data_IF_755641881972
#
_entry.id   IF_755641881972
#
_cell.length_a   1.000
_cell.length_b   1.000
_cell.length_c   1.000
_cell.angle_alpha   90.00
_cell.angle_beta   90.00
_cell.angle_gamma   90.00
#
_symmetry.space_group_name_H-M   'P 1'
#
loop_
_entity.id
_entity.type
_entity.pdbx_description
1 polymer ?
#
# COMPACT_ATOMS: atom_id res chain seq x y z
N UNK A 1 11.91 -14.00 28.74
CA UNK A 1 13.57 -14.18 27.56
C UNK A 1 13.05 -15.85 26.67
N UNK A 2 12.73 -16.30 27.46
CA UNK A 2 12.76 -17.82 26.29
C UNK A 2 11.17 -17.45 25.51
N UNK A 3 10.72 -17.05 25.11
CA UNK A 3 9.13 -16.82 24.42
C UNK A 3 9.71 -15.93 23.14
N UNK A 4 10.92 -15.13 23.26
CA UNK A 4 11.13 -14.19 21.92
C UNK A 4 12.40 -15.08 21.77
N UNK A 5 13.03 -15.84 22.25
CA UNK A 5 14.18 -16.68 21.62
C UNK A 5 13.53 -18.01 20.85
N UNK A 6 12.43 -18.27 21.25
CA UNK A 6 11.67 -19.04 20.82
C UNK A 6 11.08 -18.48 19.18
N UNK A 7 10.32 -17.80 19.53
CA UNK A 7 9.71 -17.15 18.36
C UNK A 7 10.88 -16.63 17.21
N UNK A 8 11.74 -16.18 17.26
CA UNK A 8 13.52 -15.85 16.60
C UNK A 8 13.75 -17.44 16.23
N UNK A 9 13.74 -18.38 16.66
CA UNK A 9 14.14 -19.73 16.49
C UNK A 9 13.32 -20.37 15.19
N UNK A 10 12.05 -20.02 15.42
CA UNK A 10 11.03 -20.91 15.02
C UNK A 10 10.60 -20.11 13.50
N UNK A 11 10.06 -18.94 13.48
CA UNK A 11 9.60 -17.89 12.65
C UNK A 11 10.63 -16.29 12.18
N UNK A 12 10.14 -16.38 11.24
CA UNK A 12 10.92 -14.67 10.52
C UNK A 12 9.20 -14.15 10.49
N UNK A 13 9.25 -12.68 10.79
CA UNK A 13 7.65 -11.55 11.12
C UNK A 13 8.76 -10.73 10.33
N UNK A 14 7.79 -9.82 9.68
CA UNK A 14 7.88 -8.63 9.35
C UNK A 14 6.35 -7.85 8.91
N UNK A 15 6.58 -6.80 9.09
CA UNK A 15 5.48 -6.20 9.40
C UNK A 15 5.03 -5.01 7.72
N UNK A 16 3.98 -4.81 7.41
CA UNK A 16 3.81 -4.49 6.55
C UNK A 16 3.37 -3.05 6.88
N UNK A 17 4.22 -2.09 6.06
CA UNK A 17 4.20 -0.70 6.42
C UNK A 17 2.68 -0.54 5.76
N UNK A 18 1.98 -0.47 4.74
CA UNK A 18 1.06 -0.15 3.79
C UNK A 18 -0.34 -0.83 4.97
N UNK A 19 -0.72 -1.88 5.06
CA UNK A 19 -1.75 -2.58 5.48
C UNK A 19 -1.49 -2.28 7.38
N UNK A 20 -0.08 -2.71 7.83
CA UNK A 20 0.20 -2.38 9.18
C UNK A 20 -0.26 -4.29 9.47
N UNK A 21 0.08 -5.16 8.96
CA UNK A 21 -0.32 -5.96 8.90
C UNK A 21 1.17 -6.81 9.41
N UNK A 22 0.77 -8.40 10.76
CA UNK A 22 2.44 -8.99 10.67
C UNK A 22 2.47 -9.89 9.47
N UNK A 23 3.12 -10.35 9.27
CA UNK A 23 3.54 -11.27 7.81
C UNK A 23 4.44 -12.65 8.78
N UNK A 24 4.37 -13.74 8.54
CA UNK A 24 5.14 -14.69 9.09
C UNK A 24 5.28 -15.42 8.12
N UNK A 25 6.55 -16.24 8.21
CA UNK A 25 7.42 -17.83 7.10
C UNK A 25 8.11 -18.61 8.19
N UNK A 26 7.73 -19.55 8.17
CA UNK A 26 9.04 -20.60 9.34
C UNK A 26 10.61 -19.95 8.83
N UNK A 27 11.55 -20.32 10.13
CA UNK A 27 12.76 -19.51 10.22
C UNK A 27 13.28 -20.20 8.60
N UNK A 28 14.11 -19.07 7.91
CA UNK A 28 14.38 -19.58 6.97
C UNK A 28 13.69 -19.55 5.56
N UNK A 29 12.42 -19.54 5.72
CA UNK A 29 11.61 -19.51 4.60
C UNK A 29 11.46 -18.30 4.11
N UNK A 30 11.11 -18.10 2.90
CA UNK A 30 10.52 -17.01 2.17
C UNK A 30 9.24 -16.50 1.71
N UNK A 31 8.45 -17.66 1.92
CA UNK A 31 6.98 -17.88 1.64
C UNK A 31 6.14 -16.89 2.98
N UNK A 32 5.98 -15.59 3.03
CA UNK A 32 5.68 -15.14 4.05
C UNK A 32 3.60 -14.92 3.85
N UNK A 33 3.35 -15.16 4.75
CA UNK A 33 1.79 -15.64 5.08
C UNK A 33 1.23 -14.23 5.88
N UNK A 34 0.36 -14.00 6.06
CA UNK A 34 -0.49 -13.43 7.03
C UNK A 34 -0.53 -14.07 8.23
N UNK A 35 -0.04 -13.76 9.20
CA UNK A 35 0.09 -14.05 11.03
C UNK A 35 -1.43 -13.58 11.18
N UNK A 36 -2.65 -14.84 11.06
CA UNK A 36 -4.04 -14.76 11.49
C UNK A 36 -3.68 -15.24 12.86
N UNK A 37 -5.20 -15.02 13.19
CA UNK A 37 -5.38 -15.40 14.82
C UNK A 37 -5.41 -17.11 14.82
N UNK A 38 -5.37 -17.85 13.73
CA UNK A 38 -4.93 -19.49 13.73
C UNK A 38 -3.82 -19.68 13.95
N UNK A 39 -2.68 -19.09 13.11
CA UNK A 39 -1.28 -18.94 12.60
C UNK A 39 -0.59 -18.70 14.49
N UNK A 40 -1.14 -17.38 15.14
CA UNK A 40 -0.77 -17.35 16.65
C UNK A 40 -1.23 -18.03 17.30
N UNK A 41 -2.22 -18.73 17.26
CA UNK A 41 -2.94 -19.85 18.70
C UNK A 41 -2.07 -20.91 18.15
N UNK A 42 -1.52 -21.08 16.69
CA UNK A 42 -0.50 -22.34 16.32
C UNK A 42 0.95 -22.27 17.26
N UNK A 43 1.76 -21.43 16.74
CA UNK A 43 2.72 -20.57 17.73
C UNK A 43 2.75 -21.08 18.91
N UNK A 44 1.68 -20.49 19.59
CA UNK A 44 1.14 -20.64 20.99
C UNK A 44 1.65 -21.85 21.49
N UNK A 45 0.47 -22.86 20.99
CA UNK A 45 0.52 -24.53 21.20
C UNK A 45 1.70 -25.20 20.81
N UNK A 46 2.56 -24.67 20.08
CA UNK A 46 4.13 -25.43 19.65
C UNK A 46 5.02 -24.85 20.56
N UNK A 47 4.66 -23.81 20.94
CA UNK A 47 6.19 -23.06 22.19
C UNK A 47 5.55 -23.59 23.58
N UNK A 48 4.33 -24.15 23.84
CA UNK A 48 3.74 -24.79 24.89
C UNK A 48 4.27 -26.20 24.93
N UNK A 49 4.28 -27.45 23.48
CA UNK A 49 4.39 -28.64 23.27
C UNK A 49 6.11 -28.24 24.04
N UNK A 50 7.23 -27.05 23.44
CA UNK A 50 8.47 -27.22 23.98
C UNK A 50 8.58 -26.79 25.71
N UNK A 51 7.73 -26.50 26.04
CA UNK A 51 7.87 -26.24 27.60
C UNK A 51 7.79 -24.21 27.52
N UNK A 52 7.66 -24.13 26.45
CA UNK A 52 8.12 -22.41 26.97
C UNK A 52 6.77 -21.64 27.02
N UNK A 53 6.45 -20.92 27.96
CA UNK A 53 5.09 -19.81 28.29
C UNK A 53 5.36 -18.61 27.50
N UNK A 54 4.65 -19.05 26.09
CA UNK A 54 4.66 -18.21 25.06
C UNK A 54 2.87 -17.69 25.52
N UNK A 55 2.63 -16.59 25.41
CA UNK A 55 0.85 -15.87 26.17
C UNK A 55 0.71 -14.83 24.62
N UNK A 56 -0.45 -15.17 24.27
CA UNK A 56 -0.85 -13.91 23.56
C UNK A 56 -0.60 -12.93 23.56
N UNK A 57 -0.78 -11.91 25.05
CA UNK A 57 -0.23 -10.79 25.31
C UNK A 57 0.89 -10.90 25.08
N UNK A 58 2.02 -11.74 25.07
CA UNK A 58 3.93 -11.41 24.95
C UNK A 58 3.81 -11.46 22.99
N UNK A 59 2.99 -12.55 22.62
CA UNK A 59 3.38 -12.63 20.57
C UNK A 59 2.46 -10.49 20.40
N UNK A 60 1.31 -10.17 21.10
CA UNK A 60 1.43 -8.89 21.11
C UNK A 60 1.61 -7.97 20.94
N UNK A 61 2.92 -7.91 22.12
CA UNK A 61 3.65 -7.14 22.60
C UNK A 61 4.93 -7.45 21.25
N UNK A 62 5.30 -8.38 20.40
CA UNK A 62 5.92 -8.34 20.31
C UNK A 62 5.95 -8.01 18.52
N UNK A 63 4.85 -8.18 17.92
CA UNK A 63 4.37 -8.02 16.97
C UNK A 63 4.16 -6.56 16.50
N UNK A 64 3.93 -5.78 17.93
CA UNK A 64 4.00 -4.51 18.12
C UNK A 64 5.33 -3.78 18.41
N UNK A 65 5.94 -4.88 18.90
CA UNK A 65 7.38 -3.80 19.45
C UNK A 65 8.33 -3.27 17.56
N UNK A 66 9.52 -2.73 17.89
CA UNK A 66 10.50 -2.52 17.13
C UNK A 66 11.39 -3.49 16.93
N UNK A 67 11.32 -4.57 17.66
CA UNK A 67 11.85 -5.75 17.12
C UNK A 67 11.55 -6.77 15.86
N UNK A 68 10.73 -6.11 15.31
CA UNK A 68 9.61 -6.83 13.90
C UNK A 68 10.32 -5.55 12.89
N UNK A 69 11.09 -6.03 11.71
CA UNK A 69 11.03 -5.55 10.77
C UNK A 69 10.20 -4.80 10.24
N UNK A 70 10.20 -3.59 9.21
CA UNK A 70 9.16 -2.86 8.49
C UNK A 70 9.49 -3.60 6.96
N UNK A 71 8.89 -3.93 6.67
CA UNK A 71 8.44 -4.36 4.85
C UNK A 71 7.91 -3.68 4.04
N UNK A 72 7.98 -2.94 3.37
CA UNK A 72 7.28 -2.40 1.90
C UNK A 72 7.26 -3.72 0.74
N UNK A 73 5.90 -3.86 0.68
CA UNK A 73 5.86 -4.55 -0.84
C UNK A 73 6.38 -3.58 -2.01
N UNK A 74 5.84 -3.02 -1.91
CA UNK A 74 5.94 -2.22 -3.55
C UNK A 74 7.34 -2.01 -3.60
N UNK A 75 8.70 -1.52 -2.68
CA UNK A 75 9.89 -1.65 -2.76
C UNK A 75 10.53 -3.61 -2.76
N UNK A 76 10.10 -4.25 -2.24
CA UNK A 76 10.05 -5.49 -2.25
C UNK A 76 10.67 -5.95 -3.83
N UNK A 77 8.84 -5.49 -4.11
CA UNK A 77 8.77 -5.50 -6.22
C UNK A 77 9.52 -4.82 -6.79
N UNK A 78 9.73 -3.60 -6.52
CA UNK A 78 10.84 -2.84 -7.53
C UNK A 78 12.60 -3.38 -7.07
N UNK A 79 12.83 -3.95 -6.14
CA UNK A 79 13.87 -4.36 -5.84
C UNK A 79 13.82 -5.55 -6.80
N UNK A 80 12.89 -6.46 -6.96
CA UNK A 80 13.06 -7.69 -7.80
C UNK A 80 12.87 -7.49 -9.09
N UNK A 81 12.80 -6.12 -9.29
CA UNK A 81 13.03 -5.74 -11.48
C UNK A 81 14.26 -5.99 -11.76
N UNK A 82 14.40 -6.72 -12.67
CA UNK A 82 15.78 -6.68 -13.73
C UNK A 82 15.82 -5.22 -14.25
N UNK A 83 17.26 -5.07 -14.20
CA UNK A 83 18.05 -3.68 -14.79
C UNK A 83 16.92 -3.35 -15.85
N UNK A 84 16.78 -2.19 -16.78
CA UNK A 84 16.56 -1.72 -17.51
C UNK A 84 17.03 -2.30 -18.49
N UNK A 85 16.14 -2.34 -19.57
CA UNK A 85 16.76 -2.96 -20.87
C UNK A 85 16.67 -1.85 -22.07
N UNK A 86 16.65 -0.67 -21.23
CA UNK A 86 16.32 0.71 -22.21
C UNK A 86 14.98 0.73 -22.94
N UNK A 87 14.16 -0.18 -22.89
CA UNK A 87 12.60 0.35 -23.24
C UNK A 87 11.66 0.95 -22.76
N UNK A 88 10.99 2.14 -22.84
CA UNK A 88 10.22 3.33 -22.66
C UNK A 88 9.08 2.49 -22.35
N UNK A 89 8.70 1.59 -21.59
CA UNK A 89 7.69 1.03 -21.86
C UNK A 89 6.43 2.22 -20.93
N UNK A 90 6.39 3.27 -20.20
CA UNK A 90 6.01 3.84 -19.86
C UNK A 90 4.73 5.33 -21.03
N UNK A 91 5.95 5.25 -21.92
CA UNK A 91 5.31 6.08 -23.35
C UNK A 91 4.50 4.89 -23.90
N UNK A 92 4.75 3.71 -24.25
CA UNK A 92 4.24 2.72 -24.29
C UNK A 92 2.23 2.49 -23.92
N UNK A 93 2.60 2.49 -22.57
CA UNK A 93 1.39 2.57 -21.98
C UNK A 93 0.54 4.04 -21.81
N UNK A 94 0.54 5.28 -21.92
CA UNK A 94 0.69 6.27 -22.29
C UNK A 94 -0.22 6.18 -23.74
N UNK A 95 0.66 5.90 -24.70
CA UNK A 95 -0.27 5.56 -26.00
C UNK A 95 -1.38 4.71 -26.01
N UNK A 96 -1.70 3.82 -25.52
CA UNK A 96 -2.88 3.08 -25.43
C UNK A 96 -4.13 4.11 -25.06
N UNK A 97 -3.92 5.12 -24.41
CA UNK A 97 -5.19 6.16 -23.92
C UNK A 97 -5.19 7.44 -25.13
N UNK A 98 -6.06 6.97 -25.84
CA UNK A 98 -5.93 8.19 -27.43
C UNK A 98 -7.20 9.48 -26.59
N UNK A 99 -6.11 10.71 -26.79
CA UNK A 99 -6.41 11.37 -26.56
C UNK A 99 -6.27 13.05 -27.41
N UNK A 100 -6.71 13.80 -27.48
CA UNK A 100 -6.35 15.12 -27.98
C UNK A 100 -5.07 16.19 -27.21
N UNK A 101 -4.79 15.61 -26.13
CA UNK A 101 -3.91 16.45 -25.28
C UNK A 101 -2.47 16.35 -25.19
N UNK A 102 -2.07 17.23 -25.75
CA UNK A 102 -0.37 17.26 -26.96
C UNK A 102 0.69 16.56 -25.62
N UNK A 103 0.15 16.95 -24.68
CA UNK A 103 1.20 16.94 -23.10
C UNK A 103 1.03 15.37 -22.41
N UNK A 104 -0.33 14.82 -23.31
CA UNK A 104 -0.78 13.41 -22.11
C UNK A 104 0.47 12.77 -21.55
N UNK A 105 1.42 12.35 -23.03
CA UNK A 105 2.62 11.21 -22.63
C UNK A 105 3.67 11.59 -21.65
N UNK A 106 4.23 13.14 -21.39
CA UNK A 106 4.93 13.77 -20.61
C UNK A 106 4.12 13.65 -19.28
N UNK A 107 3.11 14.15 -19.29
CA UNK A 107 2.07 14.06 -17.43
C UNK A 107 1.96 12.93 -17.28
N UNK A 108 1.31 12.10 -18.03
CA UNK A 108 1.51 10.50 -17.87
C UNK A 108 2.98 10.21 -17.17
N UNK A 109 4.22 10.44 -17.71
CA UNK A 109 5.63 9.87 -17.28
C UNK A 109 6.14 10.53 -15.75
N UNK A 110 5.31 12.16 -15.72
CA UNK A 110 5.77 12.17 -14.79
C UNK A 110 5.10 12.49 -13.42
N UNK A 111 3.24 11.42 -13.34
CA UNK A 111 2.67 11.09 -13.11
C UNK A 111 2.97 9.57 -12.45
N UNK A 112 3.48 9.05 -13.27
CA UNK A 112 4.13 7.33 -12.69
C UNK A 112 5.56 7.60 -11.71
N UNK A 113 6.00 8.97 -12.04
CA UNK A 113 7.51 9.17 -11.18
C UNK A 113 7.59 9.81 -9.82
N UNK A 114 6.26 10.43 -9.83
CA UNK A 114 5.62 10.66 -8.79
C UNK A 114 4.83 9.60 -7.70
N UNK A 115 3.83 8.35 -8.57
CA UNK A 115 3.35 7.26 -7.93
C UNK A 115 4.70 6.55 -7.67
N UNK A 116 5.70 5.94 -8.31
CA UNK A 116 6.62 5.48 -7.58
C UNK A 116 7.47 6.13 -6.41
N UNK A 117 7.88 7.18 -6.52
CA UNK A 117 8.91 8.14 -5.61
C UNK A 117 7.58 7.78 -4.20
N UNK A 118 6.48 8.10 -4.03
CA UNK A 118 5.76 8.24 -3.10
C UNK A 118 5.72 6.42 -2.09
N UNK A 119 5.75 5.52 -3.72
CA UNK A 119 5.88 4.24 -2.82
C UNK A 119 6.88 3.64 -2.21
N UNK A 120 8.16 4.51 -2.62
CA UNK A 120 9.36 4.25 -1.82
C UNK A 120 9.46 5.48 -0.72
N UNK A 121 8.92 6.16 -0.40
CA UNK A 121 8.37 7.48 0.52
C UNK A 121 9.42 8.53 0.32
N UNK A 122 9.92 8.50 -1.17
CA UNK A 122 10.68 9.56 -1.42
C UNK A 122 9.84 10.91 -1.00
N UNK A 123 10.38 11.87 -1.26
CA UNK A 123 9.52 13.03 -1.12
C UNK A 123 9.29 13.60 -2.44
N UNK A 124 7.92 14.08 -2.37
CA UNK A 124 7.67 15.00 -4.03
C UNK A 124 7.22 16.23 -3.52
N UNK A 125 7.59 16.87 -4.12
CA UNK A 125 6.77 18.61 -3.69
C UNK A 125 5.54 18.69 -4.25
N UNK A 126 4.97 18.93 -3.12
CA UNK A 126 3.42 19.21 -3.41
C UNK A 126 2.80 20.06 -4.39
N UNK A 127 3.46 21.14 -4.97
CA UNK A 127 3.44 22.20 -6.29
C UNK A 127 3.52 21.61 -7.62
N UNK A 128 3.61 20.37 -7.41
CA UNK A 128 4.45 19.35 -8.50
C UNK A 128 2.87 18.11 -8.72
N UNK A 129 2.25 18.16 -7.79
CA UNK A 129 1.62 16.89 -7.80
C UNK A 129 0.47 17.58 -9.27
N UNK A 130 0.65 16.16 -9.77
CA UNK A 130 -0.48 15.96 -10.77
C UNK A 130 -1.31 14.46 -11.06
N UNK A 131 -2.47 14.58 -11.19
CA UNK A 131 -3.22 13.08 -11.19
C UNK A 131 -3.52 13.01 -12.26
N UNK A 132 -3.81 12.15 -13.06
CA UNK A 132 -4.81 11.78 -14.13
C UNK A 132 -6.19 11.76 -14.30
N UNK A 133 -7.24 12.75 -15.34
CA UNK A 133 -8.31 12.14 -15.28
C UNK A 133 -9.24 11.76 -16.80
N UNK A 134 -9.28 10.40 -16.71
CA UNK A 134 -9.66 9.61 -17.78
C UNK A 134 -11.12 9.97 -18.47
N UNK A 135 -11.46 10.87 -19.23
CA UNK A 135 -12.94 11.06 -19.20
C UNK A 135 -12.95 10.10 -21.14
N UNK A 136 -14.15 9.40 -21.33
CA UNK A 136 -14.19 8.78 -22.06
C UNK A 136 -15.88 7.99 -21.62
N UNK A 137 -16.50 7.42 -22.90
CA UNK A 137 -18.04 6.90 -22.55
C UNK A 137 -17.66 5.56 -21.79
N UNK A 138 -18.96 4.59 -21.31
CA UNK A 138 -18.86 4.19 -20.41
C UNK A 138 -18.73 2.97 -21.31
N UNK A 139 -18.02 1.80 -20.70
CA UNK A 139 -17.46 0.53 -21.59
C UNK A 139 -16.11 0.36 -22.03
N UNK A 140 -15.74 1.90 -22.63
CA UNK A 140 -14.64 2.06 -22.45
C UNK A 140 -12.58 1.82 -22.37
N UNK A 141 -13.42 0.58 -20.98
CA UNK A 141 -12.36 0.16 -20.11
C UNK A 141 -11.40 0.78 -19.00
N UNK A 142 -12.02 2.36 -19.35
CA UNK A 142 -11.15 3.11 -18.16
C UNK A 142 -10.85 2.46 -16.88
N UNK A 143 -11.69 2.01 -16.10
CA UNK A 143 -11.37 1.47 -14.69
C UNK A 143 -9.95 -0.10 -15.14
N UNK A 144 -10.90 -1.03 -15.91
CA UNK A 144 -9.67 -1.67 -16.31
C UNK A 144 -7.99 -1.02 -16.57
N UNK A 145 -7.96 -0.10 -17.43
CA UNK A 145 -6.81 0.48 -17.89
C UNK A 145 -6.29 0.85 -16.64
N UNK A 146 -6.87 1.53 -15.44
CA UNK A 146 -6.42 2.13 -13.86
C UNK A 146 -5.99 0.41 -13.11
N UNK A 147 -6.30 -0.59 -13.12
CA UNK A 147 -6.48 -2.03 -12.89
C UNK A 147 -5.29 -2.40 -13.16
N UNK A 148 -4.95 -2.25 -14.01
CA UNK A 148 -3.61 -2.78 -14.97
C UNK A 148 -2.27 -2.17 -14.36
N UNK A 149 -2.26 -1.17 -13.80
CA UNK A 149 -1.18 -0.22 -13.70
C UNK A 149 -0.29 -0.48 -12.48
N UNK A 150 -1.00 -1.88 -12.04
CA UNK A 150 -0.17 -2.22 -10.80
C UNK A 150 -0.07 -3.70 -11.29
N UNK A 151 1.08 -4.24 -10.73
CA UNK A 151 1.77 -5.25 -11.35
C UNK A 151 0.70 -6.40 -10.24
N UNK A 152 0.22 -7.80 -10.74
CA UNK A 152 -0.77 -8.80 -10.37
C UNK A 152 0.08 -8.97 -8.55
N UNK A 153 1.10 -8.99 -8.37
CA UNK A 153 1.74 -8.98 -6.85
C UNK A 153 0.96 -7.77 -5.85
N UNK A 154 1.17 -6.86 -7.10
CA UNK A 154 0.41 -5.13 -5.92
C UNK A 154 -0.77 -5.30 -5.99
N UNK A 155 -1.52 -6.01 -6.65
CA UNK A 155 -3.19 -5.63 -6.95
C UNK A 155 -4.24 -5.48 -5.90
N UNK A 156 -3.73 -6.08 -4.75
CA UNK A 156 -4.14 -6.04 -3.59
C UNK A 156 -4.04 -4.50 -2.92
N UNK A 157 -3.26 -3.75 -2.97
CA UNK A 157 -3.18 -2.58 -2.63
C UNK A 157 -3.78 -1.61 -4.02
N UNK A 158 -4.68 -1.63 -4.29
CA UNK A 158 -5.64 -1.07 -5.58
C UNK A 158 -7.05 -1.10 -4.92
N UNK A 159 -7.79 -0.08 -5.22
CA UNK A 159 -9.15 0.05 -4.68
C UNK A 159 -9.61 1.22 -5.65
N UNK A 160 -11.13 0.55 -6.34
CA UNK A 160 -11.97 1.68 -7.38
C UNK A 160 -13.29 1.80 -6.33
N UNK A 161 -13.26 1.59 -5.17
CA UNK A 161 -14.41 1.47 -4.04
C UNK A 161 -14.21 2.53 -2.83
N UNK A 162 -13.81 3.96 -3.35
CA UNK A 162 -13.64 4.63 -2.35
C UNK A 162 -15.07 5.32 -2.25
N UNK A 163 -15.65 5.06 -1.08
CA UNK A 163 -16.80 5.89 -0.28
C UNK A 163 -16.26 7.62 0.50
N UNK A 164 -15.94 8.49 0.01
CA UNK A 164 -15.51 9.61 0.71
C UNK A 164 -16.26 9.97 1.66
N UNK A 165 -16.68 9.42 2.91
CA UNK A 165 -17.65 10.23 3.76
C UNK A 165 -17.36 10.15 4.54
N UNK A 166 -16.00 9.95 5.05
CA UNK A 166 -15.01 10.92 6.04
C UNK A 166 -13.64 11.06 6.16
N UNK A 167 -13.11 12.47 6.50
CA UNK A 167 -11.69 12.62 6.21
C UNK A 167 -10.94 10.89 6.96
N UNK A 168 -11.35 10.45 7.86
CA UNK A 168 -10.57 9.14 8.57
C UNK A 168 -10.54 8.09 7.47
N UNK A 169 -11.58 7.70 6.63
CA UNK A 169 -12.26 6.35 5.82
C UNK A 169 -11.14 6.55 4.50
N UNK A 170 -10.91 8.22 4.30
CA UNK A 170 -10.12 8.71 2.77
C UNK A 170 -8.48 8.37 3.68
N UNK A 171 -8.60 9.03 5.07
CA UNK A 171 -7.21 8.51 5.19
C UNK A 171 -6.84 7.01 5.48
N UNK A 172 -7.53 6.23 5.46
CA UNK A 172 -7.18 4.90 6.05
C UNK A 172 -7.34 4.37 4.21
N UNK A 173 -7.91 4.62 3.33
CA UNK A 173 -7.73 4.37 2.03
C UNK A 173 -6.45 4.68 1.37
N UNK A 174 -5.73 6.16 1.89
CA UNK A 174 -4.47 6.55 1.16
C UNK A 174 -2.96 5.94 1.66
N UNK A 175 -3.69 5.24 3.03
CA UNK A 175 -2.35 5.01 3.91
C UNK A 175 -2.08 3.37 3.06
N UNK A 176 -3.34 2.55 3.40
CA UNK A 176 -3.13 1.17 2.76
C UNK A 176 -3.35 0.66 1.36
N UNK A 177 -3.33 1.69 0.38
CA UNK A 177 -3.37 1.14 -0.92
C UNK A 177 -1.91 2.16 -1.72
N UNK A 178 -1.71 1.34 -2.46
CA UNK A 178 -0.59 2.06 -3.44
C UNK A 178 -1.38 3.29 -4.69
N UNK A 179 -2.64 2.64 -5.18
CA UNK A 179 -3.50 2.84 -6.15
C UNK A 179 -4.62 3.27 -5.89
N UNK A 180 -5.33 4.42 -5.89
CA UNK A 180 -6.81 4.82 -5.61
C UNK A 180 -7.11 5.10 -6.74
N UNK A 181 -8.74 4.75 -7.40
CA UNK A 181 -9.08 4.97 -8.56
C UNK A 181 -10.29 5.73 -7.62
N UNK A 182 -10.96 7.30 -8.08
CA UNK A 182 -12.32 7.62 -8.37
C UNK A 182 -12.75 7.33 -9.35
N UNK A 183 -13.49 5.90 -9.37
CA UNK A 183 -14.57 5.64 -10.31
C UNK A 183 -15.49 6.39 -10.34
N UNK A 184 -16.54 7.08 -11.75
CA UNK A 184 -17.70 7.54 -11.57
C UNK A 184 -17.53 9.21 -11.04
N UNK A 185 -16.62 9.73 -10.60
CA UNK A 185 -16.57 11.51 -10.29
C UNK A 185 -17.50 12.01 -11.63
N UNK A 186 -18.48 12.47 -11.04
CA UNK A 186 -19.29 13.41 -11.03
C UNK A 186 -19.37 14.55 -10.49
N UNK A 187 -19.71 15.83 -11.29
CA UNK A 187 -20.02 16.85 -10.93
C UNK A 187 -20.69 17.52 -10.06
N UNK A 188 -21.98 16.36 -10.09
CA UNK A 188 -23.15 16.45 -9.48
C UNK A 188 -22.80 16.09 -7.50
N UNK A 189 -21.45 15.02 -7.36
CA UNK A 189 -21.07 14.73 -6.16
C UNK A 189 -21.05 15.95 -5.28
N UNK A 190 -21.18 17.17 -5.13
CA UNK A 190 -20.67 18.36 -4.70
C UNK A 190 -20.07 18.06 -3.15
N UNK A 191 -20.52 16.94 -2.87
CA UNK A 191 -20.24 16.46 -1.17
C UNK A 191 -18.75 15.65 -1.08
N UNK A 192 -18.42 15.33 -2.38
CA UNK A 192 -17.22 14.45 -2.37
C UNK A 192 -16.18 15.55 -2.56
N UNK A 193 -16.50 16.83 -3.09
CA UNK A 193 -15.13 17.44 -3.43
C UNK A 193 -14.02 17.99 -2.59
N UNK A 194 -14.73 18.72 -1.28
CA UNK A 194 -13.87 18.49 -0.32
C UNK A 194 -13.02 17.78 0.59
N UNK A 195 -13.42 16.32 0.22
CA UNK A 195 -12.79 15.06 0.63
C UNK A 195 -11.39 14.93 -0.18
N UNK A 196 -11.90 15.13 -2.03
CA UNK A 196 -10.58 15.41 -3.12
C UNK A 196 -10.01 16.40 -2.77
N UNK A 197 -10.06 17.05 -2.65
CA UNK A 197 -9.33 18.53 -2.13
C UNK A 197 -8.53 18.53 -1.01
N UNK A 198 -9.02 17.48 -0.17
CA UNK A 198 -8.15 17.49 1.03
C UNK A 198 -7.05 16.25 0.67
N UNK A 199 -7.38 15.01 -0.05
CA UNK A 199 -6.40 13.79 -0.87
C UNK A 199 -5.36 14.99 -1.27
N UNK A 200 -5.23 15.92 -2.67
CA UNK A 200 -4.96 16.02 -3.47
C UNK A 200 -3.96 17.65 -2.72
N UNK A 201 -4.60 18.00 -1.54
CA UNK A 201 -3.44 19.25 -0.37
C UNK A 201 -2.85 18.97 0.11
N UNK A 202 -2.64 17.65 0.31
CA UNK A 202 -1.70 17.30 1.65
C UNK A 202 -0.05 16.48 1.29
N UNK A 203 0.70 17.03 2.17
CA UNK A 203 2.08 16.16 1.38
C UNK A 203 2.24 15.18 2.35
N UNK A 204 1.61 14.69 3.81
CA UNK A 204 1.65 13.54 4.92
C UNK A 204 0.79 14.19 5.57
N UNK A 205 -0.31 12.72 5.48
CA UNK A 205 -1.67 12.69 6.37
C UNK A 205 -1.02 12.26 7.86
N UNK A 206 -0.90 12.99 8.77
CA UNK A 206 -0.84 12.55 10.66
C UNK A 206 -2.05 11.72 10.66
N UNK A 207 -1.96 10.48 10.56
CA UNK A 207 -3.20 9.59 11.26
C UNK A 207 -2.93 9.13 12.63
N UNK A 208 -4.16 9.56 13.79
CA UNK A 208 -4.53 8.75 15.20
C UNK A 208 -5.31 8.21 14.92
N UNK A 209 -4.78 6.86 14.90
CA UNK A 209 -6.07 5.52 15.32
C UNK A 209 -6.91 5.95 15.84
N UNK A 210 -8.06 5.00 16.45
CA UNK A 210 -9.07 5.47 17.16
C UNK A 210 -8.56 4.62 18.37
N UNK A 211 -7.55 3.80 18.38
CA UNK A 211 -6.57 2.90 19.48
C UNK A 211 -5.03 3.48 19.79
N UNK A 212 -5.30 4.83 19.37
CA UNK A 212 -3.73 5.58 20.15
C UNK A 212 -2.90 5.25 19.36
N UNK A 213 -2.70 4.42 18.54
CA UNK A 213 -1.28 3.59 17.72
C UNK A 213 -0.88 4.76 16.60
N UNK A 214 -0.12 5.98 17.02
CA UNK A 214 0.33 6.84 15.69
C UNK A 214 1.01 6.55 14.91
N UNK A 215 0.24 5.69 13.97
CA UNK A 215 1.27 5.28 12.66
C UNK A 215 1.79 6.66 11.95
N UNK A 216 2.79 6.48 11.38
CA UNK A 216 3.60 7.68 10.25
C UNK A 216 3.00 7.60 9.35
N UNK A 217 2.48 7.49 8.17
CA UNK A 217 2.13 6.97 7.18
C UNK A 217 3.01 7.16 6.02
N UNK A 218 4.19 6.41 5.24
CA UNK A 218 4.42 6.59 4.15
C UNK A 218 3.73 6.64 3.69
N UNK A 219 3.46 7.64 2.47
CA UNK A 219 2.78 7.85 1.82
C UNK A 219 2.08 6.77 0.40
N UNK A 220 1.03 6.55 0.09
CA UNK A 220 0.64 6.22 -1.33
C UNK A 220 -0.05 7.17 -2.19
N UNK A 221 -0.30 7.36 -3.15
CA UNK A 221 -0.93 8.07 -3.73
C UNK A 221 -2.00 7.34 -4.39
#
# INVERSE_FOLDING_TARGET
>A
MEALNYLKRHCSLRRNVLSGETMFAPQGGDDYQLLTREARNTLILEAANEGIALTDETLERFVHSTLITDWNPAEEWLDSLDAWDGTDRVTDLANRIITSNPDWVALFHKWMLQMVARWTGREVTQRDTIVPVIVGQYGYGKTSFCNILLPPSLRRYYTDQIKLRSNAEVHELVVTNLLLCIDEFYQEHTDQAPAVRYLLSRSTPVFRSAYGVTRLPRRPM
#
